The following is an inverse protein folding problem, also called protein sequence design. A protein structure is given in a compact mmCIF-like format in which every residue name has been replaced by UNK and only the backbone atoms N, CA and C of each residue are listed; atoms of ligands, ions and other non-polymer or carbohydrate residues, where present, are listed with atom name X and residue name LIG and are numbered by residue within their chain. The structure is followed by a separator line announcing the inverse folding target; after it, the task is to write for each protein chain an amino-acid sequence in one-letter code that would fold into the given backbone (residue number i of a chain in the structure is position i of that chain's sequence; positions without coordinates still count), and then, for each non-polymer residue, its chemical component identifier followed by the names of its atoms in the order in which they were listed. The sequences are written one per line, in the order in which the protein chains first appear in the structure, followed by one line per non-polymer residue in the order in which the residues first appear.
data_IF_588046957320
#
_entry.id   IF_588046957320
#
_cell.length_a   1.000
_cell.length_b   1.000
_cell.length_c   1.000
_cell.angle_alpha   90.00
_cell.angle_beta   90.00
_cell.angle_gamma   90.00
#
_symmetry.space_group_name_H-M   'P 1'
#
loop_
_entity.id
_entity.type
_entity.pdbx_description
1 polymer ?
2 non-polymer ?
3 water ?
#
# COMPACT_ATOMS: atom_id res chain seq x y z
N UNK A 5 -0.58 -22.14 7.48
CA UNK A 5 -1.34 -21.11 8.25
C UNK A 5 -2.05 -20.08 7.31
N UNK A 6 -1.97 -18.81 7.67
CA UNK A 6 -2.58 -17.73 6.92
C UNK A 6 -1.80 -17.49 5.63
N UNK A 7 -2.40 -17.79 4.47
CA UNK A 7 -1.67 -17.59 3.22
C UNK A 7 -1.36 -16.08 3.00
N UNK A 8 -2.14 -15.19 3.59
CA UNK A 8 -1.90 -13.74 3.44
C UNK A 8 -0.62 -13.28 4.13
N UNK A 9 -0.16 -14.04 5.14
CA UNK A 9 1.04 -13.67 5.91
C UNK A 9 2.19 -14.66 5.74
N UNK A 10 2.08 -15.54 4.76
CA UNK A 10 3.19 -16.45 4.41
C UNK A 10 3.92 -15.83 3.22
N UNK A 11 5.14 -15.31 3.46
CA UNK A 11 5.86 -14.59 2.40
C UNK A 11 6.08 -15.48 1.17
N UNK A 12 5.70 -14.96 0.01
CA UNK A 12 5.89 -15.70 -1.22
C UNK A 12 5.99 -14.75 -2.42
N UNK A 13 6.91 -15.04 -3.38
CA UNK A 13 7.02 -14.13 -4.52
C UNK A 13 5.90 -14.46 -5.50
N UNK A 14 5.68 -13.59 -6.49
CA UNK A 14 4.68 -13.87 -7.51
C UNK A 14 5.27 -14.86 -8.51
N UNK A 15 4.64 -16.02 -8.69
CA UNK A 15 5.13 -17.01 -9.67
C UNK A 15 4.89 -16.52 -11.10
N UNK A 16 5.91 -16.61 -11.95
CA UNK A 16 5.72 -16.20 -13.34
C UNK A 16 5.08 -17.28 -14.21
N UNK A 17 3.79 -17.10 -14.53
CA UNK A 17 3.07 -18.05 -15.38
C UNK A 17 2.79 -17.45 -16.76
N UNK A 18 3.41 -16.30 -17.06
CA UNK A 18 3.27 -15.66 -18.37
C UNK A 18 4.56 -15.80 -19.17
N UNK A 19 5.70 -15.55 -18.55
CA UNK A 19 6.98 -15.79 -19.21
C UNK A 19 7.94 -14.63 -19.38
N UNK A 20 7.51 -13.40 -19.14
CA UNK A 20 8.42 -12.26 -19.35
C UNK A 20 9.23 -11.88 -18.08
N UNK A 21 8.92 -12.49 -16.93
CA UNK A 21 9.63 -12.22 -15.70
C UNK A 21 9.60 -10.79 -15.18
N UNK A 22 8.54 -10.04 -15.47
CA UNK A 22 8.53 -8.62 -15.08
C UNK A 22 8.41 -8.36 -13.59
N UNK A 23 7.74 -9.26 -12.86
CA UNK A 23 7.65 -9.08 -11.42
C UNK A 23 9.02 -9.09 -10.73
N UNK A 24 9.81 -10.12 -11.00
CA UNK A 24 11.12 -10.25 -10.44
C UNK A 24 12.03 -9.13 -10.94
N UNK A 25 11.81 -8.66 -12.18
CA UNK A 25 12.58 -7.52 -12.69
C UNK A 25 12.31 -6.27 -11.82
N UNK A 26 11.05 -5.99 -11.51
CA UNK A 26 10.72 -4.84 -10.67
C UNK A 26 11.37 -4.98 -9.30
N UNK A 27 11.21 -6.16 -8.69
CA UNK A 27 11.79 -6.45 -7.38
C UNK A 27 13.29 -6.14 -7.37
N UNK A 28 14.00 -6.63 -8.38
CA UNK A 28 15.42 -6.40 -8.52
C UNK A 28 15.81 -4.95 -8.69
N UNK A 29 14.97 -4.19 -9.41
CA UNK A 29 15.19 -2.76 -9.55
C UNK A 29 15.11 -2.06 -8.20
N UNK A 30 14.08 -2.42 -7.42
CA UNK A 30 13.85 -1.83 -6.10
C UNK A 30 15.02 -2.17 -5.15
N UNK A 31 15.44 -3.43 -5.13
CA UNK A 31 16.63 -3.84 -4.38
C UNK A 31 17.82 -2.90 -4.72
N UNK A 32 18.09 -2.72 -6.02
CA UNK A 32 19.16 -1.83 -6.47
C UNK A 32 18.96 -0.40 -6.01
N UNK A 33 17.71 0.06 -6.01
CA UNK A 33 17.37 1.39 -5.53
C UNK A 33 17.72 1.57 -4.06
N UNK A 34 17.32 0.60 -3.24
CA UNK A 34 17.66 0.63 -1.81
C UNK A 34 19.16 0.58 -1.60
N UNK A 35 19.85 -0.24 -2.38
CA UNK A 35 21.29 -0.36 -2.31
C UNK A 35 22.04 0.96 -2.62
N UNK A 36 21.50 1.75 -3.57
CA UNK A 36 22.15 2.94 -4.06
C UNK A 36 21.62 4.26 -3.48
N UNK A 37 20.44 4.24 -2.87
CA UNK A 37 19.85 5.48 -2.37
C UNK A 37 19.71 5.53 -0.85
N UNK A 38 19.31 6.70 -0.34
CA UNK A 38 19.09 6.86 1.07
C UNK A 38 17.75 7.56 1.28
N UNK A 39 16.62 6.84 1.04
CA UNK A 39 15.31 7.51 1.18
C UNK A 39 14.95 7.85 2.62
N UNK A 40 14.11 8.85 2.83
CA UNK A 40 13.60 9.10 4.17
C UNK A 40 12.24 8.46 4.30
N UNK A 41 11.62 8.19 3.16
CA UNK A 41 10.30 7.56 3.12
C UNK A 41 10.27 6.49 2.04
N UNK A 42 9.70 5.32 2.38
CA UNK A 42 9.56 4.26 1.38
C UNK A 42 8.10 3.90 1.23
N UNK A 43 7.63 3.94 0.00
CA UNK A 43 6.26 3.59 -0.32
C UNK A 43 6.25 2.16 -0.90
N UNK A 44 5.41 1.28 -0.38
CA UNK A 44 5.30 -0.08 -0.91
C UNK A 44 3.85 -0.55 -0.84
N UNK A 45 3.42 -1.26 -1.88
CA UNK A 45 2.05 -1.70 -1.94
C UNK A 45 1.71 -2.18 -3.36
N UNK A 46 0.43 -2.11 -3.68
CA UNK A 46 -0.04 -2.57 -5.00
C UNK A 46 -0.04 -1.40 -6.00
N UNK A 47 -0.86 -1.53 -7.05
CA UNK A 47 -0.91 -0.51 -8.08
C UNK A 47 -1.37 0.85 -7.50
N UNK A 48 -2.08 0.94 -6.39
CA UNK A 48 -2.43 2.26 -5.84
C UNK A 48 -1.17 3.05 -5.50
N UNK A 49 -0.16 2.35 -4.98
CA UNK A 49 1.18 2.93 -4.69
C UNK A 49 1.97 3.16 -6.00
N UNK A 50 2.10 2.12 -6.81
CA UNK A 50 2.80 2.18 -8.08
C UNK A 50 2.38 3.33 -8.99
N UNK A 51 1.07 3.49 -9.21
CA UNK A 51 0.55 4.46 -10.17
C UNK A 51 0.60 5.90 -9.58
N UNK A 52 0.80 5.98 -8.26
CA UNK A 52 0.97 7.28 -7.61
C UNK A 52 2.24 7.97 -8.11
N UNK A 53 3.28 7.16 -8.33
CA UNK A 53 4.54 7.58 -8.90
C UNK A 53 4.44 8.05 -10.35
N UNK A 54 3.49 7.47 -11.08
CA UNK A 54 3.26 7.78 -12.48
C UNK A 54 2.50 9.08 -12.63
N UNK A 55 1.68 9.44 -11.64
CA UNK A 55 0.97 10.71 -11.63
C UNK A 55 1.96 11.86 -11.43
N UNK A 56 1.62 13.06 -11.90
CA UNK A 56 2.46 14.25 -11.67
C UNK A 56 2.35 14.78 -10.24
N UNK A 57 1.53 14.13 -9.41
CA UNK A 57 1.40 14.49 -7.99
C UNK A 57 2.63 14.03 -7.21
N UNK A 58 3.32 13.03 -7.75
CA UNK A 58 4.47 12.45 -7.07
C UNK A 58 5.64 13.44 -6.98
N UNK A 59 6.12 13.88 -8.15
CA UNK A 59 7.23 14.84 -8.25
C UNK A 59 6.87 16.19 -7.62
N UNK A 60 5.62 16.30 -7.16
CA UNK A 60 5.10 17.52 -6.57
C UNK A 60 5.04 17.43 -5.04
N UNK A 61 4.36 16.41 -4.53
CA UNK A 61 4.10 16.27 -3.11
C UNK A 61 5.04 15.31 -2.39
N UNK A 62 5.66 14.38 -3.14
CA UNK A 62 6.39 13.28 -2.51
C UNK A 62 7.89 13.24 -2.77
N UNK A 63 8.30 13.60 -3.99
CA UNK A 63 9.72 13.66 -4.33
C UNK A 63 10.55 14.55 -3.38
N UNK A 64 10.03 15.72 -3.01
CA UNK A 64 10.80 16.56 -2.09
C UNK A 64 11.09 15.88 -0.75
N UNK A 65 10.33 14.82 -0.42
CA UNK A 65 10.49 14.12 0.86
C UNK A 65 11.60 13.06 0.85
N UNK A 66 12.22 12.85 -0.31
CA UNK A 66 13.29 11.85 -0.48
C UNK A 66 12.68 10.45 -0.34
N UNK A 67 11.95 10.05 -1.39
CA UNK A 67 11.16 8.83 -1.31
C UNK A 67 11.36 7.89 -2.49
N UNK A 68 11.17 6.61 -2.20
CA UNK A 68 11.18 5.54 -3.19
C UNK A 68 9.80 4.89 -3.23
N UNK A 69 9.36 4.59 -4.43
CA UNK A 69 8.09 3.96 -4.65
C UNK A 69 8.29 2.53 -5.11
N UNK A 70 7.88 1.56 -4.26
CA UNK A 70 8.06 0.12 -4.57
C UNK A 70 6.70 -0.56 -4.82
N UNK A 71 5.79 0.17 -5.44
CA UNK A 71 4.47 -0.34 -5.71
C UNK A 71 4.57 -1.27 -6.90
N UNK A 72 3.83 -2.36 -6.85
CA UNK A 72 3.73 -3.29 -8.01
C UNK A 72 2.26 -3.68 -8.22
N UNK A 73 1.76 -3.46 -9.45
CA UNK A 73 0.41 -3.76 -9.76
C UNK A 73 0.11 -5.26 -9.54
N UNK A 74 -1.01 -5.53 -8.90
CA UNK A 74 -1.49 -6.92 -8.68
C UNK A 74 -1.00 -7.61 -7.41
N UNK A 75 -0.12 -6.93 -6.67
CA UNK A 75 0.45 -7.52 -5.45
C UNK A 75 -0.62 -7.69 -4.34
N UNK A 76 -0.49 -8.81 -3.59
CA UNK A 76 -1.28 -9.07 -2.42
C UNK A 76 -0.36 -8.86 -1.18
N UNK A 77 -0.90 -9.00 0.04
CA UNK A 77 -0.09 -8.77 1.24
C UNK A 77 1.16 -9.68 1.29
N UNK A 78 0.99 -10.98 0.99
CA UNK A 78 2.11 -11.94 1.07
C UNK A 78 3.26 -11.62 0.11
N UNK A 79 2.94 -10.96 -1.00
CA UNK A 79 3.95 -10.61 -2.00
C UNK A 79 4.78 -9.41 -1.50
N UNK A 80 4.10 -8.43 -0.95
CA UNK A 80 4.75 -7.28 -0.32
C UNK A 80 5.64 -7.72 0.86
N UNK A 81 5.13 -8.63 1.67
CA UNK A 81 5.91 -9.15 2.82
C UNK A 81 7.20 -9.81 2.31
N UNK A 82 7.10 -10.64 1.26
CA UNK A 82 8.25 -11.31 0.66
C UNK A 82 9.27 -10.30 0.12
N UNK A 83 8.79 -9.28 -0.60
CA UNK A 83 9.67 -8.25 -1.11
C UNK A 83 10.46 -7.52 0.00
N UNK A 84 9.78 -7.15 1.06
CA UNK A 84 10.40 -6.51 2.22
C UNK A 84 11.44 -7.40 2.93
N UNK A 85 11.22 -8.70 2.91
CA UNK A 85 12.13 -9.63 3.53
C UNK A 85 13.25 -10.04 2.57
N UNK A 86 13.12 -9.75 1.28
CA UNK A 86 14.14 -10.22 0.36
C UNK A 86 14.96 -9.13 -0.37
N UNK A 87 15.32 -8.05 0.33
CA UNK A 87 16.25 -7.10 -0.28
C UNK A 87 15.77 -5.67 -0.32
N UNK A 88 14.46 -5.43 -0.33
CA UNK A 88 13.98 -4.05 -0.55
C UNK A 88 14.10 -3.13 0.69
N UNK A 89 14.38 -3.72 1.85
CA UNK A 89 14.58 -2.97 3.11
C UNK A 89 16.06 -2.92 3.51
N UNK A 90 16.92 -3.43 2.63
CA UNK A 90 18.35 -3.47 2.90
C UNK A 90 19.03 -2.16 2.51
N UNK A 91 20.10 -1.83 3.22
CA UNK A 91 20.97 -0.66 2.95
C UNK A 91 20.32 0.70 3.12
N UNK A 92 19.18 0.74 3.80
CA UNK A 92 18.47 2.00 3.98
C UNK A 92 18.07 2.17 5.45
N UNK A 93 17.72 3.40 5.80
CA UNK A 93 17.21 3.66 7.14
C UNK A 93 16.13 4.71 7.08
N UNK A 94 15.00 4.37 6.44
CA UNK A 94 13.95 5.38 6.32
C UNK A 94 13.33 5.75 7.70
N UNK A 95 12.77 6.95 7.77
CA UNK A 95 12.05 7.39 8.97
C UNK A 95 10.61 6.94 8.92
N UNK A 96 10.11 6.77 7.68
CA UNK A 96 8.72 6.34 7.46
C UNK A 96 8.60 5.33 6.33
N UNK A 97 7.81 4.29 6.56
CA UNK A 97 7.42 3.33 5.49
C UNK A 97 5.91 3.38 5.37
N UNK A 98 5.45 3.65 4.17
CA UNK A 98 4.03 3.70 3.85
C UNK A 98 3.60 2.37 3.19
N UNK A 99 2.52 1.79 3.70
CA UNK A 99 2.03 0.48 3.23
C UNK A 99 0.60 0.64 2.67
N UNK A 100 0.38 0.12 1.47
CA UNK A 100 -0.95 0.15 0.87
C UNK A 100 -1.10 -1.08 0.01
N UNK A 101 -1.76 -2.07 0.58
CA UNK A 101 -1.94 -3.38 -0.05
C UNK A 101 -3.07 -4.14 0.64
N UNK A 102 -3.72 -5.06 -0.06
CA UNK A 102 -4.80 -5.86 0.56
C UNK A 102 -6.04 -5.99 -0.28
N UNK A 103 -6.26 -5.04 -1.20
CA UNK A 103 -7.48 -5.10 -2.02
C UNK A 103 -7.39 -6.24 -3.07
N UNK A 104 -6.19 -6.72 -3.33
CA UNK A 104 -5.98 -7.81 -4.30
C UNK A 104 -5.97 -9.22 -3.73
N UNK A 105 -6.13 -9.35 -2.41
CA UNK A 105 -6.10 -10.65 -1.73
C UNK A 105 -7.36 -11.52 -1.94
N UNK A 106 -7.73 -11.75 -3.19
CA UNK A 106 -8.93 -12.52 -3.52
C UNK A 106 -8.82 -13.93 -3.02
N UNK A 107 -9.88 -14.40 -2.36
CA UNK A 107 -9.85 -15.79 -1.83
C UNK A 107 -9.42 -15.85 -0.36
N UNK A 108 -9.01 -14.71 0.18
CA UNK A 108 -8.59 -14.59 1.60
C UNK A 108 -9.70 -13.85 2.32
N UNK A 109 -10.06 -14.28 3.53
CA UNK A 109 -11.12 -13.60 4.24
C UNK A 109 -10.58 -12.24 4.73
N UNK A 110 -11.46 -11.34 5.15
CA UNK A 110 -11.03 -10.04 5.69
C UNK A 110 -10.05 -10.19 6.89
N UNK A 111 -10.33 -11.18 7.76
CA UNK A 111 -9.49 -11.49 8.92
C UNK A 111 -8.10 -11.88 8.48
N UNK A 112 -8.01 -12.70 7.44
CA UNK A 112 -6.70 -13.14 6.89
C UNK A 112 -5.90 -11.97 6.31
N UNK A 113 -6.58 -11.12 5.54
CA UNK A 113 -5.93 -9.93 4.95
C UNK A 113 -5.41 -9.05 6.06
N UNK A 114 -6.22 -8.88 7.09
CA UNK A 114 -5.78 -8.09 8.27
C UNK A 114 -4.50 -8.70 8.84
N UNK A 115 -4.46 -10.02 8.98
CA UNK A 115 -3.24 -10.69 9.48
C UNK A 115 -2.04 -10.43 8.56
N UNK A 116 -2.27 -10.42 7.24
CA UNK A 116 -1.24 -10.07 6.25
C UNK A 116 -0.67 -8.68 6.49
N UNK A 117 -1.56 -7.71 6.71
CA UNK A 117 -1.11 -6.33 6.95
C UNK A 117 -0.31 -6.23 8.29
N UNK A 118 -0.80 -6.91 9.31
CA UNK A 118 -0.14 -6.88 10.60
C UNK A 118 1.24 -7.53 10.50
N UNK A 119 1.37 -8.57 9.67
CA UNK A 119 2.64 -9.25 9.42
C UNK A 119 3.63 -8.28 8.79
N UNK A 120 3.12 -7.42 7.90
CA UNK A 120 3.97 -6.47 7.22
C UNK A 120 4.49 -5.40 8.21
N UNK A 121 3.60 -4.88 9.06
CA UNK A 121 3.96 -3.86 10.05
C UNK A 121 5.03 -4.45 11.00
N UNK A 122 4.79 -5.68 11.45
CA UNK A 122 5.70 -6.38 12.36
C UNK A 122 7.08 -6.59 11.73
N UNK A 123 7.10 -6.96 10.44
CA UNK A 123 8.37 -7.13 9.74
C UNK A 123 9.14 -5.81 9.67
N UNK A 124 8.44 -4.73 9.27
CA UNK A 124 9.06 -3.41 9.22
C UNK A 124 9.59 -2.98 10.61
N UNK A 125 8.82 -3.28 11.67
CA UNK A 125 9.21 -2.94 13.06
C UNK A 125 10.46 -3.69 13.44
N UNK A 126 10.64 -4.88 12.88
CA UNK A 126 11.84 -5.68 13.16
C UNK A 126 13.05 -5.25 12.36
N UNK A 127 12.89 -5.10 11.06
CA UNK A 127 14.00 -4.74 10.16
C UNK A 127 14.38 -3.25 10.18
N UNK A 128 13.42 -2.37 10.46
CA UNK A 128 13.62 -0.92 10.43
C UNK A 128 12.93 -0.35 11.66
N UNK A 129 13.35 -0.76 12.86
CA UNK A 129 12.70 -0.38 14.10
C UNK A 129 12.57 1.13 14.34
N UNK A 130 13.48 1.93 13.79
CA UNK A 130 13.40 3.39 13.93
C UNK A 130 12.25 4.02 13.09
N UNK A 131 11.69 3.25 12.15
CA UNK A 131 10.70 3.79 11.21
C UNK A 131 9.28 3.82 11.77
N UNK A 132 8.57 4.91 11.48
CA UNK A 132 7.15 4.98 11.74
C UNK A 132 6.49 4.26 10.54
N UNK A 133 5.37 3.58 10.75
CA UNK A 133 4.69 2.86 9.70
C UNK A 133 3.30 3.48 9.47
N UNK A 134 3.03 3.83 8.22
CA UNK A 134 1.69 4.31 7.86
C UNK A 134 1.00 3.27 6.97
N UNK A 135 -0.16 2.80 7.42
CA UNK A 135 -1.00 1.88 6.64
C UNK A 135 -2.26 2.58 6.14
N UNK A 136 -2.43 2.63 4.82
CA UNK A 136 -3.64 3.24 4.24
C UNK A 136 -4.77 2.24 4.22
N UNK A 137 -5.98 2.75 4.44
CA UNK A 137 -7.14 1.88 4.41
C UNK A 137 -7.42 1.44 2.94
N UNK A 138 -7.99 0.26 2.79
CA UNK A 138 -8.34 -0.25 1.47
C UNK A 138 -9.53 0.55 0.93
N UNK A 139 -9.44 0.92 -0.34
CA UNK A 139 -10.48 1.76 -0.95
C UNK A 139 -11.69 0.93 -1.42
N UNK A 140 -12.86 1.59 -1.51
CA UNK A 140 -14.00 0.87 -2.05
C UNK A 140 -13.75 0.63 -3.53
N UNK A 141 -14.51 -0.26 -4.14
CA UNK A 141 -14.29 -0.60 -5.56
C UNK A 141 -15.61 -1.13 -6.11
N UNK A 142 -15.74 -1.18 -7.43
CA UNK A 142 -16.94 -1.64 -8.09
C UNK A 142 -17.82 -0.43 -8.30
N UNK A 143 -18.58 -0.41 -9.40
CA UNK A 143 -19.47 0.72 -9.69
C UNK A 143 -20.67 0.82 -8.73
N UNK A 144 -21.16 -0.34 -8.29
CA UNK A 144 -22.34 -0.48 -7.42
C UNK A 144 -21.99 -1.30 -6.15
N UNK A 145 -22.90 -1.29 -5.13
CA UNK A 145 -22.59 -2.08 -3.93
C UNK A 145 -22.27 -3.53 -4.27
N UNK A 146 -21.27 -4.10 -3.59
CA UNK A 146 -20.86 -5.47 -3.85
C UNK A 146 -20.09 -6.01 -2.64
N UNK A 147 -19.87 -7.34 -2.57
CA UNK A 147 -19.18 -7.97 -1.42
C UNK A 147 -17.75 -7.48 -1.14
N UNK A 148 -17.05 -6.97 -2.16
CA UNK A 148 -15.69 -6.48 -1.94
C UNK A 148 -15.65 -5.18 -1.18
N UNK A 149 -16.69 -4.36 -1.33
CA UNK A 149 -16.79 -3.14 -0.54
C UNK A 149 -16.87 -3.52 0.92
N UNK A 150 -17.75 -4.46 1.23
CA UNK A 150 -17.91 -4.93 2.60
C UNK A 150 -16.64 -5.59 3.14
N UNK A 151 -16.00 -6.41 2.33
CA UNK A 151 -14.72 -7.00 2.72
C UNK A 151 -13.68 -5.95 3.11
N UNK A 152 -13.52 -4.95 2.24
CA UNK A 152 -12.46 -3.96 2.42
C UNK A 152 -12.74 -3.09 3.64
N UNK A 153 -14.03 -2.77 3.85
CA UNK A 153 -14.48 -2.04 5.04
C UNK A 153 -14.14 -2.86 6.30
N UNK A 154 -14.47 -4.14 6.27
CA UNK A 154 -14.22 -5.00 7.41
C UNK A 154 -12.72 -5.06 7.70
N UNK A 155 -11.90 -5.19 6.65
CA UNK A 155 -10.43 -5.14 6.81
C UNK A 155 -10.03 -3.85 7.49
N UNK A 156 -10.56 -2.72 7.01
CA UNK A 156 -10.22 -1.41 7.58
C UNK A 156 -10.57 -1.28 9.05
N UNK A 157 -11.66 -1.92 9.47
CA UNK A 157 -12.10 -1.88 10.89
C UNK A 157 -11.16 -2.69 11.75
N UNK A 158 -10.78 -3.88 11.25
CA UNK A 158 -9.89 -4.76 12.00
C UNK A 158 -8.48 -4.19 12.05
N UNK A 159 -8.00 -3.66 10.93
CA UNK A 159 -6.68 -3.06 10.89
C UNK A 159 -6.60 -1.84 11.81
N UNK A 160 -7.60 -0.96 11.71
CA UNK A 160 -7.66 0.22 12.55
C UNK A 160 -7.58 -0.16 14.05
N UNK A 161 -8.39 -1.15 14.46
CA UNK A 161 -8.41 -1.63 15.82
C UNK A 161 -7.06 -2.22 16.21
N UNK A 162 -6.36 -2.88 15.29
CA UNK A 162 -5.03 -3.45 15.58
C UNK A 162 -3.93 -2.41 15.80
N UNK A 163 -3.98 -1.31 15.05
CA UNK A 163 -2.96 -0.27 15.16
C UNK A 163 -3.29 0.83 16.18
N UNK A 164 -4.52 0.82 16.69
CA UNK A 164 -4.97 1.81 17.67
C UNK A 164 -3.93 2.00 18.81
N UNK A 165 -3.52 0.91 19.45
CA UNK A 165 -2.53 0.98 20.54
C UNK A 165 -1.04 0.86 20.18
N UNK A 166 -0.77 0.92 18.88
CA UNK A 166 0.58 0.81 18.32
C UNK A 166 0.99 2.24 17.95
N UNK A 167 1.72 2.94 18.83
CA UNK A 167 1.95 4.38 18.66
C UNK A 167 3.00 4.79 17.61
N UNK A 168 3.61 3.80 16.94
CA UNK A 168 4.48 4.12 15.82
C UNK A 168 3.87 3.62 14.49
N UNK A 169 2.70 3.00 14.57
CA UNK A 169 1.96 2.56 13.38
C UNK A 169 0.71 3.43 13.30
N UNK A 170 0.50 4.07 12.15
CA UNK A 170 -0.57 5.04 11.95
C UNK A 170 -1.50 4.54 10.85
N UNK A 171 -2.77 4.35 11.19
CA UNK A 171 -3.83 4.04 10.23
C UNK A 171 -4.47 5.30 9.63
N UNK A 172 -4.41 5.40 8.31
CA UNK A 172 -4.92 6.55 7.58
C UNK A 172 -6.00 6.09 6.60
N UNK A 173 -7.22 6.56 6.84
CA UNK A 173 -8.32 6.34 5.90
C UNK A 173 -8.23 7.50 4.93
N UNK A 174 -7.67 7.28 3.76
CA UNK A 174 -7.54 8.36 2.78
C UNK A 174 -8.74 8.57 1.85
N UNK A 175 -9.85 7.88 2.13
CA UNK A 175 -11.05 7.92 1.25
C UNK A 175 -11.86 9.19 1.53
N UNK A 176 -11.95 10.12 0.56
CA UNK A 176 -12.73 11.35 0.72
C UNK A 176 -14.24 11.11 0.62
N UNK A 177 -14.65 9.90 0.29
CA UNK A 177 -16.07 9.62 0.14
C UNK A 177 -16.43 9.20 -1.30
N UNK A 178 -15.59 8.35 -1.90
CA UNK A 178 -15.83 7.87 -3.27
C UNK A 178 -17.20 7.25 -3.51
N UNK A 179 -17.73 6.53 -2.54
CA UNK A 179 -19.07 5.98 -2.69
C UNK A 179 -20.13 7.03 -2.40
N UNK A 180 -20.86 7.41 -3.46
CA UNK A 180 -21.93 8.40 -3.34
C UNK A 180 -23.18 7.84 -2.65
N UNK A 181 -24.08 8.75 -2.29
CA UNK A 181 -25.35 8.44 -1.63
C UNK A 181 -26.20 7.41 -2.34
N UNK A 182 -26.06 7.32 -3.66
CA UNK A 182 -26.83 6.36 -4.45
C UNK A 182 -26.10 5.01 -4.59
N UNK A 183 -25.01 4.85 -3.85
CA UNK A 183 -24.24 3.60 -3.81
C UNK A 183 -23.26 3.42 -4.95
N UNK A 184 -23.05 4.48 -5.73
CA UNK A 184 -22.19 4.39 -6.92
C UNK A 184 -20.85 5.06 -6.72
N UNK A 185 -19.87 4.60 -7.48
CA UNK A 185 -18.58 5.28 -7.62
C UNK A 185 -18.52 5.84 -9.04
N UNK A 186 -18.04 7.07 -9.17
CA UNK A 186 -17.94 7.75 -10.45
C UNK A 186 -16.68 7.33 -11.21
N UNK A 187 -16.83 7.06 -12.52
CA UNK A 187 -15.66 6.76 -13.35
C UNK A 187 -14.72 7.95 -13.42
N UNK A 188 -15.18 9.12 -12.98
CA UNK A 188 -14.33 10.31 -12.91
C UNK A 188 -13.28 10.19 -11.79
N UNK A 189 -13.62 9.45 -10.75
CA UNK A 189 -12.67 9.21 -9.64
C UNK A 189 -11.86 7.92 -9.87
N UNK A 190 -12.53 6.87 -10.35
CA UNK A 190 -11.92 5.58 -10.66
C UNK A 190 -12.40 5.18 -12.05
N UNK A 191 -11.51 5.26 -13.03
CA UNK A 191 -11.90 5.02 -14.41
C UNK A 191 -12.43 3.60 -14.67
N UNK A 192 -11.98 2.62 -13.89
CA UNK A 192 -12.47 1.28 -14.01
C UNK A 192 -13.06 0.78 -12.70
N UNK A 193 -13.46 1.75 -11.84
CA UNK A 193 -14.05 1.43 -10.53
C UNK A 193 -13.09 0.67 -9.61
N UNK A 194 -11.78 0.84 -9.84
CA UNK A 194 -10.75 0.23 -9.00
C UNK A 194 -9.53 1.13 -8.88
N UNK A 195 -8.98 1.50 -10.04
CA UNK A 195 -7.81 2.39 -10.13
C UNK A 195 -8.25 3.84 -10.10
N UNK A 196 -7.46 4.67 -9.42
CA UNK A 196 -7.76 6.09 -9.28
C UNK A 196 -7.32 6.90 -10.52
N UNK A 197 -8.18 7.78 -10.98
CA UNK A 197 -7.85 8.73 -12.03
C UNK A 197 -6.98 9.82 -11.37
N UNK A 198 -6.44 10.73 -12.18
CA UNK A 198 -5.72 11.88 -11.68
C UNK A 198 -6.55 12.64 -10.64
N UNK A 199 -7.84 12.80 -10.92
CA UNK A 199 -8.77 13.48 -10.01
C UNK A 199 -8.99 12.71 -8.71
N UNK A 200 -9.05 11.39 -8.79
CA UNK A 200 -9.29 10.57 -7.58
C UNK A 200 -8.05 10.55 -6.69
N UNK A 201 -6.88 10.66 -7.29
CA UNK A 201 -5.63 10.67 -6.55
C UNK A 201 -5.41 11.97 -5.73
N UNK A 202 -5.95 13.09 -6.24
CA UNK A 202 -5.76 14.41 -5.58
C UNK A 202 -6.08 14.41 -4.09
N UNK A 203 -7.34 14.10 -3.71
CA UNK A 203 -7.62 14.11 -2.27
C UNK A 203 -6.91 13.02 -1.47
N UNK A 204 -6.66 11.88 -2.09
CA UNK A 204 -5.93 10.76 -1.46
C UNK A 204 -4.52 11.20 -1.10
N UNK A 205 -3.78 11.69 -2.10
CA UNK A 205 -2.41 12.11 -1.91
C UNK A 205 -2.29 13.34 -0.99
N UNK A 206 -3.32 14.21 -1.02
CA UNK A 206 -3.38 15.40 -0.17
C UNK A 206 -3.42 14.99 1.29
N UNK A 207 -4.26 14.01 1.60
CA UNK A 207 -4.38 13.47 2.94
C UNK A 207 -3.07 12.79 3.39
N UNK A 208 -2.47 12.00 2.51
CA UNK A 208 -1.22 11.30 2.83
C UNK A 208 -0.06 12.29 3.07
N UNK A 209 0.06 13.27 2.18
CA UNK A 209 1.08 14.29 2.29
C UNK A 209 1.02 15.01 3.65
N UNK A 210 -0.18 15.35 4.08
CA UNK A 210 -0.39 16.04 5.36
C UNK A 210 0.10 15.21 6.53
N UNK A 211 -0.27 13.92 6.54
CA UNK A 211 0.19 13.02 7.58
C UNK A 211 1.71 12.87 7.56
N UNK A 212 2.28 12.66 6.39
CA UNK A 212 3.71 12.54 6.24
C UNK A 212 4.43 13.80 6.76
N UNK A 213 3.82 14.95 6.48
CA UNK A 213 4.38 16.25 6.91
C UNK A 213 4.29 16.39 8.44
N UNK A 214 3.16 16.00 9.02
CA UNK A 214 3.01 16.03 10.46
C UNK A 214 4.08 15.18 11.13
N UNK A 215 4.12 13.88 10.76
CA UNK A 215 5.06 12.93 11.35
C UNK A 215 6.53 13.28 11.12
N UNK A 216 6.84 13.81 9.96
CA UNK A 216 8.20 14.17 9.61
C UNK A 216 8.66 15.47 10.33
X LIG B 1 -2.83 -4.04 -10.84
X LIG B 1 -2.10 -3.80 -12.19
X LIG B 1 -5.38 -2.26 -6.91
X LIG B 1 -6.14 -0.96 -6.89
X LIG B 1 -3.76 -3.01 -10.38
X LIG B 1 -5.24 -2.77 -8.25
X LIG B 1 -2.72 -3.59 -8.07
X LIG B 1 -3.71 -2.67 -8.84
#
# INVERSE_FOLDING_TARGET
MSGDENPASKPTPVQDVQGDGRWMSLHHRFVADSKDKEPEVVFIGDSLVQLMHQSEIWRELFSPLHALNFGIGGDSTQHVLWRLENGELEHIRPKIVVVWVGTNNHGHTAEQVTGGIKAIVQLVNERQPQARVVVLGLLPRGQHPNPLREKNRRVNELVRAALAGHPRAHFLDADPGFVHSDGTISHHDMYDYLHLSRLGYTPVCRALHSLLLRLLTQDQGQGGAPLPEPSP
DEP C1 C2 C3 C4 O1 O2 O3 P
#
